data_IF_110141199534
#
_entry.id   IF_110141199534
#
_cell.length_a   1.000
_cell.length_b   1.000
_cell.length_c   1.000
_cell.angle_alpha   90.00
_cell.angle_beta   90.00
_cell.angle_gamma   90.00
#
_symmetry.space_group_name_H-M   'P 1'
#
loop_
_entity.id
_entity.type
_entity.pdbx_description
1 polymer ?
#
# COMPACT_ATOMS: atom_id res chain seq x y z
N UNK A 1 17.69 8.65 -33.84
CA UNK A 1 17.34 7.25 -33.64
C UNK A 1 16.18 6.65 -34.05
N UNK A 2 15.43 6.67 -34.76
CA UNK A 2 15.06 5.28 -35.53
C UNK A 2 14.56 4.32 -33.74
N UNK A 3 13.44 3.64 -34.25
CA UNK A 3 12.70 2.84 -34.85
C UNK A 3 11.31 2.43 -34.94
N UNK A 4 10.67 2.40 -35.61
CA UNK A 4 9.18 1.77 -35.84
C UNK A 4 8.93 0.71 -35.37
N UNK A 5 7.56 0.20 -34.94
CA UNK A 5 6.87 -0.72 -35.76
C UNK A 5 5.33 -0.54 -35.31
N UNK A 6 4.65 -0.79 -36.90
CA UNK A 6 3.46 -0.62 -36.63
C UNK A 6 2.76 -2.05 -36.98
N UNK A 7 1.32 -2.21 -36.71
CA UNK A 7 0.14 -3.00 -37.48
C UNK A 7 -0.79 -3.24 -36.10
N UNK A 8 -2.26 -3.22 -35.97
CA UNK A 8 -2.91 -2.79 -37.45
C UNK A 8 -4.18 -2.55 -36.95
N UNK A 9 -5.13 -1.90 -37.85
CA UNK A 9 -6.44 -1.98 -37.83
C UNK A 9 -7.62 -3.23 -37.58
N UNK A 10 -8.78 -2.38 -36.90
CA UNK A 10 -10.18 -3.37 -37.59
C UNK A 10 -11.27 -2.26 -37.30
N UNK A 11 -12.07 -1.40 -38.12
CA UNK A 11 -13.60 -0.57 -38.27
C UNK A 11 -14.67 -1.69 -38.00
N UNK A 12 -15.24 -1.02 -36.76
CA UNK A 12 -16.63 -1.89 -36.36
C UNK A 12 -17.60 -0.15 -36.41
N UNK A 13 -18.38 0.33 -37.06
CA UNK A 13 -19.84 1.30 -36.74
C UNK A 13 -20.57 0.46 -36.08
N UNK A 14 -21.40 0.69 -35.29
CA UNK A 14 -22.30 0.32 -34.69
C UNK A 14 -23.04 0.73 -33.64
N UNK A 15 -24.27 1.55 -34.05
CA UNK A 15 -25.33 2.20 -33.53
C UNK A 15 -26.35 1.47 -32.52
N UNK A 16 -26.72 2.00 -31.82
CA UNK A 16 -27.57 1.30 -30.83
C UNK A 16 -27.83 1.15 -29.73
N UNK A 17 -28.07 2.28 -28.98
CA UNK A 17 -29.53 2.02 -27.77
C UNK A 17 -29.52 0.73 -26.69
N UNK A 18 -29.16 0.82 -25.76
CA UNK A 18 -29.99 -0.01 -24.48
C UNK A 18 -30.32 -1.67 -24.44
N UNK A 19 -29.42 -2.23 -23.47
CA UNK A 19 -30.51 -3.33 -22.76
C UNK A 19 -29.14 -3.64 -21.33
N UNK A 20 -30.01 -4.05 -20.57
CA UNK A 20 -29.80 -4.89 -19.52
C UNK A 20 -29.23 -6.01 -19.52
N UNK A 21 -28.02 -6.21 -18.79
CA UNK A 21 -27.53 -7.50 -18.59
C UNK A 21 -25.98 -7.78 -17.27
N UNK A 22 -27.29 -8.19 -16.37
CA UNK A 22 -26.24 -8.95 -15.26
C UNK A 22 -24.67 -8.68 -15.16
N UNK A 23 -24.86 -8.14 -13.67
CA UNK A 23 -23.36 -8.54 -13.57
C UNK A 23 -24.05 -9.21 -11.95
N UNK A 24 -23.67 -10.65 -12.08
CA UNK A 24 -23.78 -11.15 -10.35
C UNK A 24 -22.21 -10.95 -9.95
N UNK A 25 -22.62 -10.85 -8.87
CA UNK A 25 -21.59 -11.02 -7.66
C UNK A 25 -20.06 -11.48 -7.80
N UNK A 26 -18.36 -10.61 -8.08
CA UNK A 26 -18.33 -10.68 -7.03
C UNK A 26 -16.37 -9.38 -6.67
N UNK A 27 -16.59 -9.09 -5.90
CA UNK A 27 -15.48 -8.30 -5.52
C UNK A 27 -14.65 -7.43 -6.49
N UNK A 28 -15.39 -6.02 -6.24
CA UNK A 28 -14.69 -4.96 -7.01
C UNK A 28 -13.54 -4.04 -6.50
N UNK A 29 -12.35 -4.74 -7.54
CA UNK A 29 -11.12 -4.48 -7.70
C UNK A 29 -11.17 -2.86 -8.47
N UNK A 30 -12.19 -1.89 -7.61
CA UNK A 30 -12.45 -0.70 -8.49
C UNK A 30 -11.85 0.95 -7.55
N UNK A 31 -11.28 0.08 -6.27
CA UNK A 31 -11.12 1.24 -4.93
C UNK A 31 -9.38 1.42 -5.09
N UNK A 32 -8.57 1.25 -6.39
CA UNK A 32 -7.19 1.34 -5.97
C UNK A 32 -6.38 2.18 -6.58
N UNK A 33 -6.95 2.51 -8.27
CA UNK A 33 -6.35 3.28 -9.00
C UNK A 33 -6.71 4.91 -9.04
N UNK A 34 -7.68 5.83 -7.84
CA UNK A 34 -8.63 6.26 -8.14
C UNK A 34 -7.75 7.57 -6.90
N UNK A 35 -6.99 7.47 -5.94
CA UNK A 35 -6.32 8.24 -6.14
C UNK A 35 -5.36 9.02 -6.44
N UNK A 36 -4.97 9.50 -7.57
CA UNK A 36 -4.13 9.80 -8.14
C UNK A 36 -4.52 11.22 -9.10
N UNK A 37 -5.40 11.76 -8.81
CA UNK A 37 -5.96 12.91 -10.01
C UNK A 37 -6.56 13.70 -9.21
N UNK A 38 -6.35 14.10 -8.06
CA UNK A 38 -7.11 15.45 -7.23
C UNK A 38 -6.60 16.18 -6.46
N UNK A 39 -4.78 15.54 -5.99
CA UNK A 39 -4.06 16.09 -4.90
C UNK A 39 -2.74 17.23 -5.48
N UNK A 40 -3.19 18.02 -6.47
CA UNK A 40 -1.66 18.34 -6.62
C UNK A 40 -2.30 20.22 -6.79
N UNK A 41 -3.12 20.63 -5.95
CA UNK A 41 -3.31 21.67 -5.73
C UNK A 41 -3.76 22.47 -4.02
N UNK A 42 -1.95 23.02 -3.77
CA UNK A 42 -2.24 23.53 -1.99
C UNK A 42 -1.39 22.70 -1.68
N UNK A 43 0.03 23.65 -1.27
CA UNK A 43 1.34 22.69 -0.27
C UNK A 43 0.78 22.89 0.97
N UNK A 44 0.60 21.63 1.63
CA UNK A 44 0.77 21.61 2.81
C UNK A 44 2.08 20.15 2.97
N UNK A 45 2.89 20.40 3.98
CA UNK A 45 3.67 19.72 4.19
C UNK A 45 2.83 18.50 4.93
N UNK A 46 2.13 17.31 4.22
CA UNK A 46 1.82 16.29 4.76
C UNK A 46 2.48 15.57 5.01
N UNK A 47 3.40 14.43 6.33
CA UNK A 47 4.29 13.11 6.11
C UNK A 47 3.53 12.42 4.88
N UNK A 48 4.16 12.02 4.37
CA UNK A 48 3.92 10.74 2.70
C UNK A 48 3.79 9.34 3.82
N UNK A 49 2.46 9.50 3.59
CA UNK A 49 1.89 8.05 4.33
C UNK A 49 2.56 7.13 3.39
N UNK A 50 3.10 6.24 3.42
CA UNK A 50 3.61 5.54 2.99
C UNK A 50 2.77 3.55 2.87
N UNK A 51 2.45 2.81 2.58
CA UNK A 51 1.72 1.21 2.68
C UNK A 51 2.85 0.45 2.29
N UNK A 52 3.40 -0.20 3.58
CA UNK A 52 3.92 -1.70 2.87
C UNK A 52 3.04 -3.04 3.51
N UNK A 53 3.70 -4.07 2.72
CA UNK A 53 3.44 -5.91 3.20
C UNK A 53 4.74 -6.57 3.26
N UNK A 54 4.51 -6.95 4.36
CA UNK A 54 5.96 -7.72 4.76
C UNK A 54 5.00 -9.14 5.82
N UNK A 55 6.73 -9.61 6.73
CA UNK A 55 6.22 -10.73 7.86
C UNK A 55 6.68 -10.00 9.03
N UNK A 56 6.15 -9.92 10.02
CA UNK A 56 5.76 -9.86 11.49
C UNK A 56 6.95 -10.63 11.95
N UNK A 57 8.13 -10.26 12.77
CA UNK A 57 9.10 -10.83 13.47
C UNK A 57 8.97 -11.02 14.81
N UNK A 58 8.23 -9.74 15.35
CA UNK A 58 8.26 -9.48 16.63
C UNK A 58 8.76 -8.14 17.31
N UNK A 59 8.77 -7.70 18.36
CA UNK A 59 8.97 -6.17 18.88
C UNK A 59 10.65 -6.59 19.67
N UNK A 60 11.30 -5.19 18.92
CA UNK A 60 12.70 -5.38 19.27
C UNK A 60 12.74 -4.67 20.31
N UNK A 61 12.10 -4.09 21.11
CA UNK A 61 11.84 -2.79 22.06
C UNK A 61 10.24 -2.77 22.09
N UNK A 62 9.79 -2.06 23.49
CA UNK A 62 8.46 -1.90 23.78
C UNK A 62 7.55 -0.50 22.88
N UNK A 63 8.71 0.21 21.78
CA UNK A 63 7.88 1.06 21.11
C UNK A 63 8.76 0.89 19.47
N UNK A 64 9.08 -0.34 19.36
CA UNK A 64 9.88 -0.50 18.05
C UNK A 64 9.67 -2.20 17.85
N UNK A 65 8.89 -2.21 16.51
CA UNK A 65 8.78 -3.63 15.91
C UNK A 65 9.72 -3.97 14.43
N UNK A 66 9.94 -4.93 14.67
CA UNK A 66 10.94 -5.77 13.14
C UNK A 66 9.70 -6.07 11.82
N UNK A 67 9.77 -5.86 10.81
CA UNK A 67 9.18 -6.81 10.15
C UNK A 67 10.47 -6.90 8.63
N UNK A 68 10.29 -8.11 7.99
CA UNK A 68 10.73 -8.30 7.25
C UNK A 68 10.02 -7.85 5.91
N UNK A 69 10.58 -6.77 4.74
CA UNK A 69 9.65 -6.63 3.48
C UNK A 69 10.77 -6.85 2.67
N UNK A 70 10.21 -7.63 1.78
CA UNK A 70 11.15 -8.21 0.18
C UNK A 70 12.28 -8.82 0.96
N UNK A 71 12.47 -9.53 1.93
CA UNK A 71 13.50 -10.28 2.59
C UNK A 71 14.41 -9.76 3.64
N UNK A 72 13.98 -8.47 3.29
CA UNK A 72 15.05 -7.76 4.36
C UNK A 72 14.43 -6.72 5.74
N UNK A 73 15.15 -6.99 6.89
CA UNK A 73 14.61 -6.63 7.84
C UNK A 73 14.05 -5.08 8.50
N UNK A 74 13.39 -4.60 8.43
CA UNK A 74 13.15 -3.46 8.82
C UNK A 74 12.56 -3.01 10.28
N UNK A 75 13.13 -2.01 10.85
CA UNK A 75 12.66 -1.48 12.11
C UNK A 75 11.77 -0.27 12.44
N UNK A 76 10.51 -0.14 12.56
CA UNK A 76 9.21 0.65 12.91
C UNK A 76 9.09 0.93 14.31
N UNK A 77 9.14 2.20 14.53
CA UNK A 77 9.03 3.07 15.48
C UNK A 77 7.36 2.99 15.61
N UNK A 78 6.78 2.31 16.70
CA UNK A 78 5.26 2.45 16.63
C UNK A 78 4.78 4.03 17.37
N UNK A 79 4.20 4.32 16.48
CA UNK A 79 2.62 5.15 16.06
C UNK A 79 2.12 5.41 17.55
N UNK A 80 1.38 6.42 18.08
CA UNK A 80 0.22 6.15 18.98
C UNK A 80 -1.03 4.83 19.11
N UNK A 81 -1.25 4.60 20.43
CA UNK A 81 -2.19 3.48 20.29
C UNK A 81 -1.92 2.42 19.31
N UNK A 82 -0.60 1.66 18.97
CA UNK A 82 -0.76 0.51 17.99
C UNK A 82 0.04 -0.44 19.13
N UNK A 83 0.35 -0.24 20.36
CA UNK A 83 1.00 -1.33 21.01
C UNK A 83 -0.15 -2.71 21.21
N UNK A 84 -1.40 -1.96 21.69
CA UNK A 84 -2.33 -3.50 21.93
C UNK A 84 -2.56 -4.11 21.14
N UNK A 85 -2.37 -3.45 19.25
CA UNK A 85 -2.48 -4.40 18.24
C UNK A 85 -1.56 -5.29 17.72
N UNK A 86 -0.24 -4.37 18.09
CA UNK A 86 1.11 -5.03 17.92
C UNK A 86 1.02 -6.54 18.76
N UNK A 87 1.17 -6.57 20.22
CA UNK A 87 0.99 -7.58 21.30
C UNK A 87 0.03 -8.36 20.94
N UNK A 88 -1.30 -8.52 20.02
CA UNK A 88 -1.65 -9.63 19.62
C UNK A 88 -1.18 -10.11 18.46
N UNK A 89 -0.41 -9.91 17.68
CA UNK A 89 0.06 -10.40 16.37
C UNK A 89 1.07 -11.32 16.60
N UNK A 90 1.10 -12.49 15.76
CA UNK A 90 1.93 -13.78 16.17
C UNK A 90 2.99 -13.47 15.22
N UNK A 91 4.56 -14.19 15.31
CA UNK A 91 5.72 -14.12 14.53
C UNK A 91 5.41 -14.94 13.41
N UNK A 92 5.99 -14.57 12.47
CA UNK A 92 5.74 -15.01 11.22
C UNK A 92 4.24 -14.66 10.57
N UNK A 93 3.66 -13.48 10.87
CA UNK A 93 2.24 -12.93 10.51
C UNK A 93 2.28 -12.14 9.27
N UNK A 94 1.49 -12.32 8.34
CA UNK A 94 1.59 -11.81 6.88
C UNK A 94 0.67 -10.56 7.14
N UNK A 95 1.82 -9.03 7.47
CA UNK A 95 1.03 -7.95 7.67
C UNK A 95 0.87 -6.89 6.28
N UNK A 96 -0.10 -6.21 6.24
CA UNK A 96 0.07 -5.08 5.90
C UNK A 96 -0.21 -4.00 6.93
N UNK A 97 0.68 -2.89 6.64
CA UNK A 97 0.82 -1.83 7.34
C UNK A 97 1.11 -0.92 6.46
N UNK A 98 0.56 0.87 7.38
CA UNK A 98 1.07 2.42 6.99
C UNK A 98 1.89 2.79 7.76
N UNK A 99 3.24 3.38 6.76
CA UNK A 99 4.20 4.42 7.79
C UNK A 99 4.20 5.79 7.03
N UNK A 100 5.25 6.74 8.13
CA UNK A 100 5.74 7.55 7.53
C UNK A 100 7.09 7.73 7.42
N UNK A 101 8.54 7.98 6.76
CA UNK A 101 9.80 8.22 6.49
C UNK A 101 10.12 9.70 7.03
N UNK A 102 10.83 10.07 8.01
CA UNK A 102 11.53 11.02 8.59
C UNK A 102 13.29 11.08 8.33
N UNK A 103 13.23 11.66 7.35
CA UNK A 103 15.07 11.74 7.76
C UNK A 103 15.90 12.17 8.95
N UNK A 104 16.54 11.39 9.79
CA UNK A 104 16.87 11.71 11.05
C UNK A 104 18.46 12.65 10.79
N UNK A 105 19.16 12.17 10.00
CA UNK A 105 20.10 12.78 9.55
C UNK A 105 20.47 12.43 8.09
N UNK A 106 21.96 12.28 7.71
CA UNK A 106 21.93 12.07 5.98
C UNK A 106 22.15 11.04 5.74
N UNK A 107 22.03 9.58 6.86
CA UNK A 107 22.32 8.17 6.22
C UNK A 107 20.75 7.71 7.15
N UNK A 108 20.67 8.49 7.89
CA UNK A 108 19.36 7.22 8.58
C UNK A 108 18.05 8.11 8.81
N UNK A 109 16.98 7.17 8.65
CA UNK A 109 15.73 6.86 8.42
C UNK A 109 15.38 6.97 9.19
N UNK A 110 14.03 7.58 9.93
CA UNK A 110 12.89 7.01 10.95
C UNK A 110 11.77 6.49 10.46
N UNK A 111 11.27 5.55 11.00
CA UNK A 111 9.79 4.89 10.42
C UNK A 111 9.02 4.90 11.57
N UNK A 112 7.73 5.82 11.31
CA UNK A 112 7.05 5.54 12.37
C UNK A 112 5.91 4.78 11.67
N UNK A 113 5.07 3.44 12.12
CA UNK A 113 4.26 3.41 12.10
C UNK A 113 2.86 3.42 12.57
N UNK A 114 2.03 4.28 11.75
CA UNK A 114 0.77 4.59 11.71
C UNK A 114 -0.06 3.40 12.05
N UNK A 115 -0.37 2.25 10.82
CA UNK A 115 -1.14 1.30 11.52
C UNK A 115 -0.66 0.09 10.63
N UNK A 116 -1.33 -1.33 11.54
CA UNK A 116 -0.82 -2.65 11.06
C UNK A 116 -1.92 -3.47 11.19
N UNK A 117 -2.13 -4.41 9.86
CA UNK A 117 -3.09 -5.65 10.34
C UNK A 117 -2.57 -7.33 9.65
N UNK A 118 -2.83 -8.09 10.23
CA UNK A 118 -3.05 -9.46 9.24
C UNK A 118 -3.52 -9.36 8.03
N UNK A 119 -2.97 -9.73 7.42
CA UNK A 119 -3.29 -10.16 5.88
C UNK A 119 -4.38 -11.46 5.91
N UNK A 120 -5.50 -11.67 5.87
CA UNK A 120 -6.52 -12.69 5.81
C UNK A 120 -6.03 -13.65 4.82
N UNK A 121 -5.59 -14.98 5.78
CA UNK A 121 -5.17 -16.55 4.54
C UNK A 121 -7.02 -16.77 4.38
N UNK A 122 -7.08 -16.46 2.30
CA UNK A 122 -8.35 -16.82 2.24
C UNK A 122 -8.11 -19.21 1.73
#
# INVERSE_FOLDING_TARGET
MAMLLAAGLFIGAGTGTSAAAMIGYTYSWTAYQSIWQAFVLDGLEEEETLTGTGRYVGMADPHTIEVIVKGEAYAFQLGDDLRETVEKLEEDDRVVFEYTEEPLDEIAILRTLLSIKVMEQE
#
